data_IF_175601545061
#
_entry.id   IF_175601545061
#
_cell.length_a   1.000
_cell.length_b   1.000
_cell.length_c   1.000
_cell.angle_alpha   90.00
_cell.angle_beta   90.00
_cell.angle_gamma   90.00
#
_symmetry.space_group_name_H-M   'P 1'
#
loop_
_entity.id
_entity.type
_entity.pdbx_description
1 polymer ?
#
# COMPACT_ATOMS: atom_id res chain seq x y z
N UNK A 1 3.42 -14.05 -13.40
CA UNK A 1 3.04 -13.68 -12.46
C UNK A 1 1.72 -12.65 -12.16
N UNK A 2 1.43 -12.22 -13.62
CA UNK A 2 0.61 -11.42 -13.79
C UNK A 2 -0.45 -12.32 -14.32
N UNK A 3 -1.91 -12.34 -14.16
CA UNK A 3 -3.04 -12.64 -14.30
C UNK A 3 -3.93 -12.26 -15.41
N UNK A 4 -4.48 -13.05 -16.06
CA UNK A 4 -4.83 -12.04 -17.92
C UNK A 4 -5.65 -10.79 -17.35
N UNK A 5 -6.28 -10.48 -17.90
CA UNK A 5 -7.59 -9.45 -17.75
C UNK A 5 -8.94 -9.87 -16.85
N UNK A 6 -9.87 -9.05 -16.41
CA UNK A 6 -11.03 -9.85 -15.80
C UNK A 6 -11.30 -10.81 -14.99
N UNK A 7 -10.63 -11.15 -14.17
CA UNK A 7 -10.77 -11.50 -13.47
C UNK A 7 -11.35 -11.10 -12.13
N UNK A 8 -12.40 -12.21 -11.29
CA UNK A 8 -13.30 -12.14 -10.73
C UNK A 8 -12.28 -11.21 -9.36
N UNK A 9 -13.26 -10.31 -8.69
CA UNK A 9 -12.22 -9.67 -7.60
C UNK A 9 -12.69 -11.08 -6.09
N UNK A 10 -11.93 -10.75 -5.63
CA UNK A 10 -11.82 -11.19 -4.28
C UNK A 10 -13.14 -10.46 -3.09
N UNK A 11 -13.99 -10.90 -2.65
CA UNK A 11 -14.67 -9.95 -1.72
C UNK A 11 -14.46 -10.09 -0.34
N UNK A 12 -14.18 -9.15 0.88
CA UNK A 12 -13.66 -9.00 1.79
C UNK A 12 -12.25 -10.14 1.80
N UNK A 13 -11.01 -9.89 1.60
CA UNK A 13 -9.95 -10.75 2.15
C UNK A 13 -9.47 -10.30 2.80
N UNK A 14 -9.81 -9.41 3.58
CA UNK A 14 -9.31 -8.90 5.16
C UNK A 14 -10.17 -9.52 5.89
N UNK A 15 -11.12 -10.00 6.18
CA UNK A 15 -12.21 -10.77 7.06
C UNK A 15 -11.25 -11.86 6.75
N UNK A 16 -11.53 -12.55 5.75
CA UNK A 16 -10.64 -13.99 5.84
C UNK A 16 -9.44 -14.43 6.32
N UNK A 17 -8.64 -13.41 6.07
CA UNK A 17 -7.23 -13.56 6.55
C UNK A 17 -7.18 -13.52 7.79
N UNK A 18 -8.05 -12.56 8.50
CA UNK A 18 -8.24 -12.31 9.88
C UNK A 18 -8.68 -13.02 10.54
N UNK A 19 -9.97 -13.79 10.29
CA UNK A 19 -10.06 -14.97 11.05
C UNK A 19 -9.35 -16.67 10.91
N UNK A 20 -8.55 -16.44 9.50
CA UNK A 20 -7.74 -17.82 9.70
C UNK A 20 -6.47 -17.50 10.71
N UNK A 21 -6.23 -16.53 10.60
CA UNK A 21 -5.00 -16.00 12.14
C UNK A 21 -5.84 -15.61 13.42
N UNK A 22 -6.61 -15.49 13.66
CA UNK A 22 -7.33 -15.83 15.04
C UNK A 22 -7.17 -17.25 15.32
N UNK A 23 -7.82 -18.05 14.15
CA UNK A 23 -7.84 -19.41 14.41
C UNK A 23 -6.61 -20.18 14.59
N UNK A 24 -5.58 -19.69 14.11
CA UNK A 24 -4.19 -20.10 14.01
C UNK A 24 -3.37 -19.81 15.12
N UNK A 25 -3.67 -18.57 15.66
CA UNK A 25 -2.34 -17.78 16.61
C UNK A 25 -3.88 -17.67 17.52
N UNK A 26 -3.67 -17.52 18.80
CA UNK A 26 -4.50 -17.21 20.09
C UNK A 26 -4.23 -15.99 20.62
N UNK A 27 -2.96 -14.93 20.33
CA UNK A 27 -2.13 -13.70 20.66
C UNK A 27 -2.32 -12.87 19.71
N UNK A 28 -3.00 -13.52 18.27
CA UNK A 28 -3.59 -12.45 17.29
C UNK A 28 -4.67 -11.15 17.94
N UNK A 29 -4.52 -10.27 17.95
CA UNK A 29 -5.64 -9.05 18.37
C UNK A 29 -6.57 -8.46 17.13
N UNK A 30 -7.61 -8.94 16.60
CA UNK A 30 -8.16 -7.47 15.74
C UNK A 30 -8.79 -6.35 16.40
N UNK A 31 -8.68 -5.10 16.09
CA UNK A 31 -8.82 -4.02 17.13
C UNK A 31 -9.55 -2.95 15.49
N UNK A 32 -10.88 -2.38 15.78
CA UNK A 32 -10.84 -1.02 15.32
C UNK A 32 -11.90 0.27 16.17
N UNK A 33 -11.32 1.51 15.66
CA UNK A 33 -12.10 2.39 15.99
C UNK A 33 -13.81 2.51 15.67
N UNK A 34 -14.58 1.64 15.90
CA UNK A 34 -16.13 2.28 15.58
C UNK A 34 -16.16 2.06 13.78
N UNK A 35 -15.41 0.75 12.90
CA UNK A 35 -15.17 0.89 11.65
C UNK A 35 -15.52 -0.39 10.98
N UNK A 36 -15.92 -1.25 12.22
CA UNK A 36 -16.03 -2.95 11.90
C UNK A 36 -16.48 -3.02 10.28
N UNK A 37 -17.56 -2.50 9.53
CA UNK A 37 -18.41 -3.15 8.59
C UNK A 37 -17.20 -2.08 7.20
N UNK A 38 -16.65 -1.26 7.89
CA UNK A 38 -16.01 -0.35 6.58
C UNK A 38 -14.38 -1.05 6.15
N UNK A 39 -13.59 -1.63 7.41
CA UNK A 39 -12.65 -2.42 7.16
C UNK A 39 -13.04 -3.79 7.22
N UNK A 40 -13.86 -4.10 6.51
CA UNK A 40 -14.23 -5.82 6.34
C UNK A 40 -13.90 -6.44 7.28
N UNK A 41 -14.74 -6.52 8.30
CA UNK A 41 -14.61 -7.33 10.13
C UNK A 41 -15.48 -7.89 10.12
N UNK A 42 -15.89 -9.28 9.94
CA UNK A 42 -17.36 -9.50 9.99
C UNK A 42 -17.73 -10.84 10.74
N UNK A 43 -16.37 -11.95 10.91
CA UNK A 43 -16.13 -13.09 11.06
C UNK A 43 -15.83 -13.31 12.68
N UNK A 44 -14.85 -12.82 13.04
CA UNK A 44 -14.09 -12.31 13.94
C UNK A 44 -14.60 -11.96 15.29
N UNK A 45 -15.66 -10.85 15.32
CA UNK A 45 -16.50 -10.38 16.51
C UNK A 45 -17.35 -11.54 17.25
N UNK A 46 -17.66 -12.27 15.89
CA UNK A 46 -18.68 -13.74 16.03
C UNK A 46 -18.13 -15.20 16.23
N UNK A 47 -17.13 -15.43 15.71
CA UNK A 47 -16.49 -17.05 16.14
C UNK A 47 -15.05 -16.26 17.22
N UNK A 48 -14.32 -15.75 16.96
CA UNK A 48 -13.46 -15.08 17.77
C UNK A 48 -13.60 -14.23 18.86
N UNK A 49 -14.41 -13.50 20.08
CA UNK A 49 -14.73 -12.25 20.41
C UNK A 49 -13.78 -12.00 21.93
N UNK A 50 -13.20 -12.85 22.15
CA UNK A 50 -12.25 -12.78 22.57
C UNK A 50 -10.52 -12.30 22.47
N UNK A 51 -10.62 -12.32 20.90
CA UNK A 51 -9.47 -12.11 19.84
C UNK A 51 -10.02 -10.43 19.48
N UNK A 52 -11.44 -9.86 19.29
CA UNK A 52 -11.42 -8.59 18.87
C UNK A 52 -11.85 -7.37 20.25
N UNK A 53 -11.28 -6.77 19.48
CA UNK A 53 -12.01 -5.51 20.52
C UNK A 53 -12.31 -3.66 19.67
N UNK A 54 -13.38 -3.70 20.16
CA UNK A 54 -13.82 -2.25 19.15
C UNK A 54 -13.86 -0.85 20.28
N UNK A 55 -12.87 0.15 20.20
CA UNK A 55 -12.77 1.45 21.15
C UNK A 55 -13.13 2.09 20.72
N UNK A 56 -14.67 2.01 19.41
CA UNK A 56 -15.07 3.63 19.56
C UNK A 56 -14.14 4.41 19.11
N UNK A 57 -15.16 5.04 18.12
CA UNK A 57 -14.89 6.55 17.78
C UNK A 57 -13.40 7.00 18.25
N UNK A 58 -12.30 6.22 18.59
CA UNK A 58 -11.15 6.93 19.42
C UNK A 58 -9.85 6.55 18.96
N UNK A 59 -9.15 6.58 17.61
CA UNK A 59 -8.21 6.41 16.70
C UNK A 59 -6.75 6.64 17.51
N UNK A 60 -6.71 7.52 18.62
CA UNK A 60 -5.72 7.82 19.15
C UNK A 60 -5.60 6.36 20.55
N UNK A 61 -6.82 6.24 21.26
CA UNK A 61 -6.55 5.57 22.38
C UNK A 61 -6.53 3.96 21.79
N UNK A 62 -7.30 3.89 20.75
CA UNK A 62 -6.80 2.10 19.71
C UNK A 62 -5.41 2.37 19.16
N UNK A 63 -4.37 2.77 19.05
CA UNK A 63 -3.48 2.69 18.77
C UNK A 63 -2.46 2.70 20.14
N UNK A 64 -3.10 3.20 21.06
CA UNK A 64 -2.60 3.20 22.19
C UNK A 64 -2.58 2.17 23.47
N UNK A 65 -3.66 1.10 23.26
CA UNK A 65 -4.19 0.34 23.74
C UNK A 65 -3.56 -0.99 23.26
N UNK A 66 -3.19 -0.63 21.51
CA UNK A 66 -2.79 -1.67 20.90
C UNK A 66 -1.30 -1.71 21.17
N UNK A 67 -0.52 -0.27 21.12
CA UNK A 67 1.45 -0.65 22.19
C UNK A 67 0.72 -1.97 23.52
N UNK A 68 -0.03 -1.51 24.36
CA UNK A 68 -0.30 -1.85 26.05
C UNK A 68 -0.41 -3.22 25.43
N UNK A 69 -1.38 -3.70 24.85
CA UNK A 69 -1.18 -4.95 24.09
C UNK A 69 -0.11 -6.02 23.84
N UNK A 70 0.29 -5.38 22.89
CA UNK A 70 1.95 -5.62 22.31
C UNK A 70 2.82 -5.66 23.80
N UNK A 71 2.75 -4.78 24.55
CA UNK A 71 3.95 -4.96 25.26
C UNK A 71 3.08 -6.31 26.70
N UNK A 72 2.08 -6.79 26.61
CA UNK A 72 1.20 -7.61 27.14
C UNK A 72 1.90 -9.44 26.44
N UNK A 73 2.11 -9.05 25.35
CA UNK A 73 2.77 -10.40 24.99
C UNK A 73 1.55 -10.57 23.52
N UNK A 74 0.77 -9.89 23.02
CA UNK A 74 -0.37 -9.99 21.86
C UNK A 74 0.36 -9.29 20.90
N UNK A 75 -0.26 -9.43 19.83
CA UNK A 75 -0.12 -9.03 18.43
C UNK A 75 -1.33 -8.30 17.79
N UNK A 76 -1.60 -6.61 18.02
CA UNK A 76 -2.53 -6.11 17.69
C UNK A 76 -2.42 -6.42 16.26
N UNK A 77 -3.24 -5.91 15.62
CA UNK A 77 -3.55 -5.63 14.14
C UNK A 77 -5.14 -4.12 14.32
N UNK A 78 -4.40 -3.24 14.56
CA UNK A 78 -5.33 -2.07 14.48
C UNK A 78 -5.79 -1.57 13.54
N UNK A 79 -6.98 -1.24 13.12
CA UNK A 79 -7.77 -0.94 11.95
C UNK A 79 -8.24 0.35 12.02
N UNK A 80 -8.22 0.88 11.02
CA UNK A 80 -9.28 2.78 10.99
C UNK A 80 -8.82 2.90 9.39
N UNK A 81 -9.20 4.31 8.62
CA UNK A 81 -8.69 4.64 7.76
C UNK A 81 -7.71 4.97 7.91
N UNK A 82 -7.04 5.51 6.27
CA UNK A 82 -5.77 5.63 6.54
C UNK A 82 -5.02 7.08 6.90
N UNK A 83 -6.79 8.45 6.29
CA UNK A 83 -6.57 9.67 6.65
C UNK A 83 -6.30 9.39 8.71
N UNK A 84 -6.76 9.05 9.58
CA UNK A 84 -7.58 8.56 10.82
C UNK A 84 -5.98 8.25 11.38
N UNK A 85 -5.59 7.06 10.95
CA UNK A 85 -4.06 6.57 11.55
C UNK A 85 -2.85 7.38 11.30
N UNK A 86 -2.74 8.29 10.08
CA UNK A 86 -1.67 9.07 9.68
C UNK A 86 -1.73 10.45 10.26
N UNK A 87 -3.15 11.01 10.38
CA UNK A 87 -3.32 12.35 10.38
C UNK A 87 -4.24 12.66 12.33
N UNK A 88 -4.43 11.85 12.15
CA UNK A 88 -5.50 11.74 14.19
C UNK A 88 -4.54 10.83 15.27
N UNK A 89 -3.98 10.11 15.01
CA UNK A 89 -3.19 8.96 15.77
C UNK A 89 -1.52 8.80 15.71
N UNK A 90 -1.54 9.69 14.62
CA UNK A 90 0.27 9.57 14.46
C UNK A 90 1.23 9.75 15.37
N UNK A 91 1.02 10.86 16.39
CA UNK A 91 1.84 10.84 17.61
C UNK A 91 1.78 9.42 18.02
N UNK A 92 0.49 8.83 18.23
CA UNK A 92 0.29 7.55 19.19
C UNK A 92 1.28 6.57 18.38
N UNK A 93 0.97 6.50 16.90
CA UNK A 93 1.96 5.78 15.88
C UNK A 93 3.12 5.29 16.23
N UNK A 94 3.59 7.00 16.34
CA UNK A 94 5.17 7.33 16.74
C UNK A 94 5.54 6.72 17.78
N UNK A 95 4.79 7.28 18.70
CA UNK A 95 5.55 7.21 20.76
C UNK A 95 4.96 6.01 21.03
N UNK A 96 3.62 5.62 20.77
CA UNK A 96 3.37 4.19 21.44
C UNK A 96 3.32 2.74 20.79
N UNK A 97 3.52 3.11 19.23
CA UNK A 97 3.80 1.62 18.44
C UNK A 97 5.44 1.73 17.95
N UNK A 98 5.76 2.38 17.60
CA UNK A 98 6.80 2.82 16.81
C UNK A 98 8.50 3.01 17.73
N UNK A 99 8.12 2.81 19.23
CA UNK A 99 9.28 2.35 19.89
C UNK A 99 9.80 1.51 20.62
N UNK A 100 9.08 0.32 20.00
CA UNK A 100 9.00 -0.66 20.08
C UNK A 100 9.25 -2.00 19.82
N UNK A 101 10.31 -2.77 20.34
CA UNK A 101 10.54 -3.98 19.54
C UNK A 101 9.81 -4.52 19.40
N UNK A 102 8.20 -4.88 19.82
CA UNK A 102 7.08 -5.51 19.68
C UNK A 102 6.78 -5.67 18.54
N UNK A 103 5.83 -6.61 18.18
CA UNK A 103 5.05 -6.19 16.70
C UNK A 103 3.75 -5.89 16.85
N UNK A 104 3.61 -4.58 16.14
CA UNK A 104 1.94 -3.86 15.85
C UNK A 104 1.81 -3.47 14.70
N UNK A 105 0.72 -3.82 14.60
CA UNK A 105 0.39 -3.59 12.97
C UNK A 105 -0.74 -2.89 12.69
N UNK A 106 -0.59 -1.61 11.88
CA UNK A 106 -1.85 -0.52 11.51
C UNK A 106 -2.20 -0.64 10.25
N UNK A 107 -3.54 -0.95 10.40
CA UNK A 107 -3.86 -1.27 8.57
C UNK A 107 -5.26 -0.15 8.28
N UNK A 108 -4.50 0.78 7.05
CA UNK A 108 -5.23 1.85 6.87
C UNK A 108 -5.69 1.48 5.80
N UNK A 109 -7.14 1.62 6.02
CA UNK A 109 -7.96 1.58 5.00
C UNK A 109 -8.12 2.99 4.18
N UNK A 110 -8.88 2.81 3.05
CA UNK A 110 -9.25 3.81 2.11
C UNK A 110 -8.07 4.34 1.64
N UNK A 111 -6.92 4.15 1.19
CA UNK A 111 -5.83 5.14 1.25
C UNK A 111 -5.87 5.50 -0.23
N UNK A 112 -4.85 6.81 -0.42
CA UNK A 112 -4.89 7.83 -1.66
C UNK A 112 -6.15 8.56 -1.85
N UNK A 113 -6.42 8.06 -3.12
CA UNK A 113 -7.81 8.75 -3.70
C UNK A 113 -9.14 7.58 -3.61
N UNK A 114 -8.69 6.59 -3.10
CA UNK A 114 -10.05 5.59 -3.12
C UNK A 114 -11.15 6.29 -2.33
N UNK A 115 -11.22 6.91 -1.55
CA UNK A 115 -11.99 7.33 -0.71
C UNK A 115 -12.97 8.02 -2.20
N UNK A 116 -14.45 8.49 -2.23
CA UNK A 116 -15.55 9.70 -3.00
C UNK A 116 -15.22 11.10 -1.95
N UNK A 117 -14.91 10.97 -1.16
CA UNK A 117 -15.20 11.83 0.39
C UNK A 117 -14.47 13.02 0.74
N UNK A 118 -13.18 13.02 -0.82
CA UNK A 118 -12.03 14.24 -0.54
C UNK A 118 -11.49 14.29 0.62
N UNK A 119 -10.47 15.00 0.99
CA UNK A 119 -9.66 15.36 1.97
C UNK A 119 -10.16 14.48 3.40
N UNK A 120 -11.54 14.77 3.97
CA UNK A 120 -12.04 13.48 4.60
C UNK A 120 -11.99 12.78 5.08
N UNK A 121 -11.41 11.70 3.82
CA UNK A 121 -11.44 10.03 4.14
C UNK A 121 -10.30 9.66 2.95
N UNK A 122 -9.81 10.83 1.95
CA UNK A 122 -8.67 10.96 1.10
C UNK A 122 -7.56 10.80 2.20
N UNK A 123 -6.25 9.67 1.68
CA UNK A 123 -4.99 10.22 2.54
C UNK A 123 -3.86 10.02 1.69
N UNK A 124 -3.46 10.86 0.98
CA UNK A 124 -2.49 11.42 -0.14
C UNK A 124 -1.23 11.65 0.65
N UNK A 125 -0.73 11.52 2.03
CA UNK A 125 0.47 12.09 2.67
C UNK A 125 1.07 10.77 3.29
N UNK A 126 0.29 9.50 3.48
CA UNK A 126 0.35 8.70 4.71
C UNK A 126 1.54 7.78 4.80
N UNK A 127 1.99 7.75 3.11
CA UNK A 127 3.18 6.69 3.12
C UNK A 127 4.48 7.55 3.68
N UNK A 128 4.71 8.87 2.83
CA UNK A 128 5.34 9.59 3.28
C UNK A 128 5.22 10.23 4.63
N UNK A 129 4.91 10.25 5.70
CA UNK A 129 4.52 10.47 7.68
C UNK A 129 5.29 8.68 7.81
N UNK A 130 4.56 7.41 7.23
CA UNK A 130 5.09 6.23 8.06
C UNK A 130 6.34 6.11 7.55
N UNK A 131 7.09 6.55 6.22
CA UNK A 131 8.34 6.02 5.76
C UNK A 131 9.13 6.96 6.86
N UNK A 132 8.80 7.97 7.35
CA UNK A 132 9.65 8.62 8.17
C UNK A 132 9.97 7.90 9.38
N UNK A 133 9.04 7.35 10.13
CA UNK A 133 9.26 6.41 11.51
C UNK A 133 10.35 5.71 11.27
N UNK A 134 11.32 6.03 12.12
CA UNK A 134 12.53 4.53 12.33
C UNK A 134 12.00 3.55 12.61
N UNK A 135 12.21 2.65 11.93
CA UNK A 135 12.41 1.20 11.99
C UNK A 135 10.92 0.45 11.60
N UNK A 136 10.40 1.16 10.92
CA UNK A 136 8.56 1.14 10.96
C UNK A 136 8.86 0.42 9.17
N UNK A 137 7.86 -0.53 9.07
CA UNK A 137 7.55 -1.20 7.91
C UNK A 137 6.70 -0.63 7.19
N UNK A 138 6.68 -0.18 6.55
CA UNK A 138 5.90 0.31 5.17
C UNK A 138 5.45 -0.05 3.84
N UNK A 139 4.01 -0.75 3.76
CA UNK A 139 3.23 -1.91 2.88
C UNK A 139 2.17 -1.57 2.20
N UNK A 140 2.48 -1.01 0.76
CA UNK A 140 1.41 -0.59 0.27
C UNK A 140 0.85 -1.92 -1.24
N UNK A 141 0.16 -3.03 -0.62
CA UNK A 141 -0.21 -3.62 -1.24
C UNK A 141 -1.25 -3.59 -2.59
N UNK A 142 -1.05 -4.00 -3.55
CA UNK A 142 -1.68 -3.63 -5.13
C UNK A 142 -2.76 -4.51 -5.01
N UNK A 143 -3.33 -5.50 -4.54
CA UNK A 143 -4.27 -7.08 -4.75
C UNK A 143 -4.55 -7.67 -3.72
N UNK A 144 -5.58 -8.47 -3.97
CA UNK A 144 -6.07 -9.12 -2.91
C UNK A 144 -5.16 -10.49 -2.41
N UNK A 145 -4.37 -11.10 -3.53
CA UNK A 145 -3.23 -11.74 -2.95
C UNK A 145 -2.34 -11.14 -2.32
N UNK A 146 -1.43 -10.25 -2.72
CA UNK A 146 -0.68 -9.46 -2.26
C UNK A 146 -1.11 -9.12 -0.95
N UNK A 147 -2.16 -8.48 -0.41
CA UNK A 147 -2.51 -8.09 0.67
C UNK A 147 -3.24 -9.15 1.45
N UNK A 148 -3.51 -10.60 1.20
CA UNK A 148 -3.60 -11.36 2.10
C UNK A 148 -2.48 -11.90 2.80
N UNK A 149 -1.48 -12.14 1.68
CA UNK A 149 0.07 -12.75 1.90
C UNK A 149 0.57 -11.59 2.97
N UNK A 150 0.68 -10.60 2.78
CA UNK A 150 1.25 -9.13 3.43
C UNK A 150 0.58 -8.93 4.83
N UNK A 151 -0.41 -9.25 4.91
CA UNK A 151 -1.61 -9.61 6.77
C UNK A 151 -0.58 -10.46 6.94
N UNK A 152 -0.31 -11.52 6.73
CA UNK A 152 0.46 -12.90 7.26
C UNK A 152 1.21 -12.51 7.82
N UNK A 153 2.42 -11.68 6.54
CA UNK A 153 3.71 -11.47 6.48
C UNK A 153 4.08 -10.95 8.12
N UNK A 154 2.93 -9.92 8.03
CA UNK A 154 3.14 -8.43 9.19
C UNK A 154 3.00 -9.19 10.67
N UNK A 155 2.35 -9.72 11.17
CA UNK A 155 2.20 -10.68 12.40
C UNK A 155 3.32 -11.33 12.98
N UNK A 156 4.43 -11.49 12.16
CA UNK A 156 5.48 -11.72 12.57
C UNK A 156 6.72 -10.78 12.31
N UNK A 157 6.39 -9.56 11.65
CA UNK A 157 7.48 -8.38 11.65
C UNK A 157 7.33 -8.03 13.29
N UNK A 158 8.93 -7.50 13.52
CA UNK A 158 9.02 -6.82 14.70
C UNK A 158 9.04 -5.40 14.51
N UNK A 159 8.48 -5.27 15.16
CA UNK A 159 8.02 -3.21 15.33
C UNK A 159 6.82 -2.85 14.88
N UNK A 160 6.46 -1.86 14.59
CA UNK A 160 5.84 -0.87 13.60
C UNK A 160 5.74 -1.62 12.20
N UNK A 161 4.62 -1.72 11.99
CA UNK A 161 4.43 -2.61 10.59
C UNK A 161 2.97 -1.47 10.54
N UNK A 162 3.17 -0.17 8.99
CA UNK A 162 2.39 0.30 9.25
C UNK A 162 1.74 -0.32 7.43
N UNK A 163 0.34 -0.79 7.15
CA UNK A 163 0.03 -1.21 5.90
C UNK A 163 -0.99 -0.49 5.26
N UNK A 164 -1.20 -0.23 3.96
CA UNK A 164 -2.99 0.24 3.64
C UNK A 164 -3.67 -1.19 3.08
N UNK A 165 -4.53 -0.76 3.89
CA UNK A 165 -5.59 -2.34 3.51
C UNK A 165 -6.97 -1.41 2.17
N UNK A 166 -6.89 -3.15 1.57
CA UNK A 166 -7.69 -2.94 0.93
C UNK A 166 -9.39 -3.35 1.14
N UNK A 167 -10.12 -2.97 0.55
CA UNK A 167 -11.61 -3.33 1.23
C UNK A 167 -12.63 -3.65 0.24
N UNK A 168 -13.91 -4.29 0.74
CA UNK A 168 -14.87 -4.26 -0.57
C UNK A 168 -14.69 -5.61 -1.35
N UNK A 169 -14.76 -5.43 -2.75
CA UNK A 169 -14.38 -6.51 -4.15
C UNK A 169 -13.46 -5.90 -4.41
N UNK A 170 -11.95 -6.46 -4.10
CA UNK A 170 -10.74 -6.30 -4.27
C UNK A 170 -10.46 -6.55 -5.53
N UNK A 171 -9.41 -6.14 -6.66
CA UNK A 171 -8.96 -6.95 -7.49
C UNK A 171 -8.39 -7.82 -7.12
N UNK A 172 -8.32 -8.84 -8.51
CA UNK A 172 -6.75 -10.08 -8.35
C UNK A 172 -6.11 -9.73 -9.74
N UNK A 173 -4.95 -9.18 -9.39
CA UNK A 173 -3.85 -8.74 -10.16
C UNK A 173 -2.61 -10.16 -10.53
N UNK A 174 -2.18 -10.57 -9.40
CA UNK A 174 -1.40 -11.40 -9.08
C UNK A 174 -1.91 -12.97 -9.14
N UNK A 175 -1.12 -13.29 -9.58
CA UNK A 175 -1.19 -15.12 -9.77
C UNK A 175 -0.99 -15.73 -8.05
N UNK A 176 -1.93 -16.29 -7.77
CA UNK A 176 -1.65 -16.82 -5.98
C UNK A 176 -0.78 -18.21 -5.98
N UNK A 177 -0.69 -18.69 -7.04
CA UNK A 177 -0.01 -20.03 -6.98
C UNK A 177 1.96 -19.74 -7.41
N UNK A 178 1.76 -18.50 -8.11
CA UNK A 178 3.37 -18.20 -8.52
C UNK A 178 4.10 -16.78 -7.97
N UNK A 179 2.59 -16.04 -7.18
CA UNK A 179 3.46 -14.91 -6.96
C UNK A 179 3.65 -15.00 -4.95
N UNK A 180 4.82 -14.67 -4.59
CA UNK A 180 5.23 -14.84 -3.03
C UNK A 180 5.42 -14.05 -2.32
N UNK A 181 4.56 -13.20 -1.83
CA UNK A 181 5.19 -11.94 -0.56
C UNK A 181 6.59 -12.34 0.23
N UNK A 182 7.68 -10.93 -0.08
CA UNK A 182 8.20 -11.30 1.11
C UNK A 182 8.43 -9.93 1.40
N UNK A 183 8.61 -9.39 2.59
CA UNK A 183 8.98 -7.79 3.29
C UNK A 183 9.95 -7.42 2.38
N UNK A 184 9.81 -5.89 1.57
CA UNK A 184 11.13 -5.52 0.82
C UNK A 184 11.56 -5.85 -0.04
N UNK A 185 11.00 -7.11 -0.60
CA UNK A 185 11.35 -7.50 -2.13
C UNK A 185 10.48 -6.76 -3.32
N UNK A 186 11.11 -6.79 -4.53
CA UNK A 186 10.83 -5.86 -5.60
C UNK A 186 10.33 -7.04 -6.60
N UNK A 187 9.28 -6.64 -7.62
CA UNK A 187 9.18 -8.09 -8.59
C UNK A 187 8.53 -7.42 -10.10
N UNK A 188 9.84 -8.17 -10.61
CA UNK A 188 9.31 -7.54 -12.26
C UNK A 188 8.21 -8.10 -12.48
N UNK A 189 7.34 -7.12 -13.27
CA UNK A 189 5.90 -7.78 -13.76
C UNK A 189 6.06 -7.64 -15.61
N UNK A 190 7.22 -6.82 -16.05
CA UNK A 190 7.24 -7.15 -17.17
C UNK A 190 8.90 -6.63 -17.58
N UNK A 191 9.55 -7.01 -18.83
CA UNK A 191 10.69 -6.97 -18.83
C UNK A 191 10.44 -5.99 -20.01
N UNK A 192 11.78 -5.22 -20.59
CA UNK A 192 11.64 -4.58 -21.74
C UNK A 192 13.12 -3.70 -21.40
N UNK A 193 13.11 -3.45 -23.03
CA UNK A 193 14.40 -2.27 -22.46
C UNK A 193 13.73 -0.91 -22.56
N UNK A 194 13.10 -0.66 -22.87
CA UNK A 194 12.70 0.72 -23.40
C UNK A 194 12.56 1.63 -21.90
N UNK A 195 11.55 2.97 -21.70
CA UNK A 195 11.45 3.71 -20.37
C UNK A 195 11.10 2.62 -19.00
N UNK A 196 11.28 2.59 -17.81
CA UNK A 196 11.23 1.69 -16.72
C UNK A 196 9.86 2.32 -16.09
N UNK A 197 8.75 1.90 -15.73
CA UNK A 197 8.00 2.12 -14.47
C UNK A 197 8.08 1.03 -13.59
N UNK A 198 7.97 2.38 -12.57
CA UNK A 198 7.72 1.34 -11.12
C UNK A 198 6.94 2.27 -10.22
N UNK A 199 6.30 1.04 -10.03
CA UNK A 199 4.77 1.46 -9.47
C UNK A 199 4.65 0.70 -7.61
N UNK A 200 3.49 1.34 -7.21
CA UNK A 200 3.34 0.58 -5.44
C UNK A 200 1.87 0.65 -5.31
N UNK A 201 1.12 -0.65 -4.61
CA UNK A 201 -0.14 -0.63 -4.25
C UNK A 201 -1.15 0.11 -5.39
N UNK A 202 -2.25 0.42 -5.43
CA UNK A 202 -3.28 0.55 -6.51
C UNK A 202 -2.84 1.57 -7.45
N UNK A 203 -1.05 2.18 -7.52
CA UNK A 203 -0.65 2.86 -8.81
C UNK A 203 -0.25 1.76 -9.46
N UNK A 204 0.17 0.13 -8.85
CA UNK A 204 0.69 -0.82 -9.69
C UNK A 204 -0.55 -1.29 -10.61
N UNK A 205 -1.70 -1.21 -10.05
CA UNK A 205 -3.19 -1.86 -10.90
C UNK A 205 -2.98 -1.00 -12.49
N UNK A 206 -3.13 0.91 -12.08
CA UNK A 206 -3.04 1.40 -13.13
C UNK A 206 -1.80 1.37 -13.75
N UNK A 207 -0.94 1.08 -13.33
CA UNK A 207 0.46 1.12 -14.53
C UNK A 207 0.89 -0.09 -14.87
N UNK A 208 -0.49 -1.30 -14.81
CA UNK A 208 -0.39 -2.72 -15.75
C UNK A 208 -1.54 -2.12 -16.44
N UNK A 209 -2.64 -1.39 -16.01
CA UNK A 209 -3.42 -0.94 -17.01
C UNK A 209 -3.06 -0.46 -18.69
N UNK A 210 -1.94 0.79 -17.90
CA UNK A 210 -1.21 1.79 -18.80
C UNK A 210 -0.12 0.69 -19.81
N UNK A 211 0.41 -0.22 -19.13
CA UNK A 211 1.46 -0.90 -19.38
C UNK A 211 0.92 -2.09 -20.88
N UNK A 212 -0.24 -2.05 -20.54
CA UNK A 212 -1.34 -3.08 -22.03
C UNK A 212 -1.52 -2.00 -22.86
N UNK A 213 -1.87 -0.91 -22.88
CA UNK A 213 -1.45 0.26 -23.94
C UNK A 213 -0.84 0.58 -24.25
N UNK A 214 0.13 0.46 -23.84
CA UNK A 214 1.69 1.07 -24.55
C UNK A 214 2.27 -0.58 -24.91
N UNK A 215 1.80 -1.63 -24.97
CA UNK A 215 1.97 -3.13 -25.57
C UNK A 215 1.63 -2.74 -26.89
N UNK A 216 -0.19 -2.88 -26.60
CA UNK A 216 -0.42 -2.89 -28.04
C UNK A 216 -0.21 -1.27 -28.82
N UNK A 217 0.48 -0.49 -28.65
CA UNK A 217 1.09 0.68 -29.52
C UNK A 217 2.09 0.48 -29.87
N UNK A 218 2.91 -0.81 -29.73
CA UNK A 218 4.39 -1.67 -29.41
C UNK A 218 5.36 -0.71 -29.05
N UNK A 219 5.05 0.08 -28.22
CA UNK A 219 6.15 0.72 -26.93
C UNK A 219 6.72 -0.78 -26.26
N UNK A 220 8.19 -0.41 -26.32
CA UNK A 220 8.74 -1.23 -25.79
C UNK A 220 8.93 -0.75 -23.97
N UNK A 221 8.60 -1.05 -22.98
CA UNK A 221 8.87 -0.24 -21.26
C UNK A 221 9.14 -1.83 -20.69
N UNK A 222 9.74 -1.20 -19.17
CA UNK A 222 9.52 -2.38 -18.10
C UNK A 222 9.07 -1.74 -17.13
N UNK A 223 8.16 -2.82 -15.99
CA UNK A 223 7.53 -2.76 -15.28
C UNK A 223 7.88 -3.49 -13.84
N UNK A 224 8.04 -2.91 -12.83
CA UNK A 224 8.54 -2.87 -11.81
C UNK A 224 7.26 -2.56 -10.40
N UNK A 225 7.02 -3.96 -9.58
CA UNK A 225 6.28 -3.59 -8.32
C UNK A 225 6.92 -3.20 -7.23
N UNK A 226 6.59 -2.13 -6.59
CA UNK A 226 7.33 -2.31 -5.26
C UNK A 226 6.50 -2.08 -4.15
N UNK A 227 6.38 -3.57 -3.48
CA UNK A 227 4.75 -3.26 -2.22
C UNK A 227 5.38 -2.87 -0.86
N UNK A 228 6.79 -3.04 -1.02
CA UNK A 228 7.37 -2.15 0.21
C UNK A 228 8.00 -1.33 0.01
N UNK A 229 7.83 0.08 0.77
CA UNK A 229 8.52 0.92 0.87
C UNK A 229 9.37 1.53 1.70
N UNK A 230 9.53 0.81 2.53
CA UNK A 230 10.41 0.55 4.05
C UNK A 230 10.16 -0.79 4.63
N UNK A 231 11.13 -1.40 4.93
CA UNK A 231 12.46 -1.25 4.18
C UNK A 231 12.63 -1.45 2.81
N UNK A 232 13.11 -1.07 2.10
CA UNK A 232 13.04 -0.99 0.50
C UNK A 232 14.54 -1.57 0.12
N UNK A 233 14.63 -2.18 -0.99
CA UNK A 233 15.62 -3.03 -1.55
C UNK A 233 16.53 -1.91 -2.19
N UNK A 234 17.41 -1.22 -1.74
CA UNK A 234 17.40 -0.19 -2.69
C UNK A 234 18.12 -0.36 -3.95
N UNK A 235 19.44 -1.61 -3.69
CA UNK A 235 20.23 -2.05 -4.79
C UNK A 235 18.78 -2.64 -6.14
N UNK A 236 17.65 -3.05 -5.84
CA UNK A 236 17.10 -3.68 -6.72
C UNK A 236 16.31 -2.91 -7.61
N UNK A 237 15.68 -1.67 -6.79
CA UNK A 237 15.29 0.04 -7.74
C UNK A 237 16.10 0.16 -8.36
N UNK A 238 17.83 0.37 -8.04
CA UNK A 238 18.72 0.84 -8.76
C UNK A 238 19.13 0.11 -9.97
N UNK A 239 19.06 -1.11 -9.43
CA UNK A 239 19.53 -1.99 -11.23
C UNK A 239 17.99 -1.95 -12.15
N UNK A 240 17.20 -1.82 -11.70
CA UNK A 240 16.20 -1.09 -13.01
C UNK A 240 16.33 -0.10 -13.22
N UNK A 241 16.32 1.22 -12.60
CA UNK A 241 16.88 2.65 -13.07
C UNK A 241 18.16 2.13 -13.75
N UNK A 242 18.77 2.05 -13.86
CA UNK A 242 20.33 1.94 -14.55
C UNK A 242 20.37 1.46 -15.78
N UNK A 243 20.99 2.39 -16.70
CA UNK A 243 21.34 2.09 -18.11
C UNK A 243 19.87 2.86 -18.77
N UNK A 244 18.74 3.12 -18.27
CA UNK A 244 17.79 3.74 -18.70
C UNK A 244 17.81 5.43 -19.05
N UNK A 245 16.72 5.53 -19.98
CA UNK A 245 16.85 7.05 -20.36
C UNK A 245 16.04 7.98 -19.12
N UNK A 246 15.00 7.13 -19.37
CA UNK A 246 14.20 7.60 -18.10
C UNK A 246 13.15 6.60 -17.18
N UNK A 247 12.68 6.83 -16.16
CA UNK A 247 11.75 6.38 -15.26
C UNK A 247 10.81 6.82 -14.36
N UNK A 248 9.66 6.40 -14.76
CA UNK A 248 8.32 7.07 -14.08
C UNK A 248 8.27 6.00 -12.99
N UNK A 249 7.61 6.84 -11.73
CA UNK A 249 6.80 5.98 -10.77
C UNK A 249 5.62 6.46 -10.83
N UNK A 250 4.56 5.15 -10.32
CA UNK A 250 2.95 5.56 -10.59
C UNK A 250 3.00 5.09 -8.64
N UNK A 251 1.97 6.25 -8.29
CA UNK A 251 1.71 5.89 -7.18
C UNK A 251 0.33 6.29 -6.68
N UNK A 252 -0.49 5.75 -5.93
CA UNK A 252 -1.76 6.63 -5.24
C UNK A 252 -1.57 7.47 -4.23
N UNK A 253 -0.52 8.20 -4.38
CA UNK A 253 -0.35 9.46 -3.00
C UNK A 253 0.38 10.13 -3.40
N UNK A 254 0.54 11.56 -3.10
CA UNK A 254 0.78 12.73 -3.47
C UNK A 254 2.68 12.23 -3.78
N UNK A 255 2.87 12.98 -4.83
CA UNK A 255 3.93 12.85 -5.88
C UNK A 255 5.11 13.46 -4.43
N UNK A 256 5.07 13.81 -3.60
CA UNK A 256 6.07 14.23 -2.23
C UNK A 256 5.96 12.99 -1.32
N UNK A 257 7.34 12.56 -1.24
CA UNK A 257 7.54 11.67 -0.01
C UNK A 257 6.80 10.54 0.20
N UNK A 258 5.73 9.79 -1.01
CA UNK A 258 5.53 8.77 -1.22
C UNK A 258 6.87 7.63 -2.00
N UNK A 259 6.69 6.92 -3.13
CA UNK A 259 7.72 5.91 -3.99
C UNK A 259 8.46 6.92 -4.77
N UNK A 260 7.70 8.09 -5.65
CA UNK A 260 8.79 8.36 -6.22
C UNK A 260 9.68 9.81 -5.78
N UNK A 261 9.40 9.43 -4.48
CA UNK A 261 10.19 10.07 -3.20
C UNK A 261 11.85 9.05 -3.12
N UNK A 262 11.22 8.39 -2.81
CA UNK A 262 12.13 6.85 -2.65
C UNK A 262 13.27 6.88 -3.77
N UNK A 263 12.41 7.07 -4.86
CA UNK A 263 13.15 6.45 -5.98
C UNK A 263 14.46 7.33 -6.07
N UNK A 264 13.88 8.90 -6.12
CA UNK A 264 14.46 9.82 -6.15
C UNK A 264 15.84 9.99 -5.25
N UNK A 265 15.46 9.67 -3.75
CA UNK A 265 16.36 9.50 -2.49
C UNK A 265 17.58 8.84 -3.48
N UNK A 266 16.99 6.97 -3.72
CA UNK A 266 18.51 6.09 -4.08
C UNK A 266 18.72 6.88 -5.46
N UNK A 267 18.40 7.73 -6.66
CA UNK A 267 19.22 7.73 -7.41
C UNK A 267 20.06 8.94 -7.22
N UNK A 268 19.92 9.58 -5.87
CA UNK A 268 20.71 10.84 -5.29
C UNK A 268 21.55 10.10 -4.80
N UNK A 269 21.60 9.04 -3.93
CA UNK A 269 22.61 8.62 -3.15
C UNK A 269 23.79 7.47 -4.07
N UNK A 270 23.25 7.73 -5.57
CA UNK A 270 24.05 6.93 -6.45
C UNK A 270 24.83 7.92 -7.17
N UNK A 271 24.65 9.24 -7.11
CA UNK A 271 25.15 10.21 -7.63
C UNK A 271 24.58 10.94 -9.25
N UNK A 272 23.77 10.58 -9.26
CA UNK A 272 22.80 10.68 -10.20
C UNK A 272 22.04 9.42 -10.95
N UNK A 273 20.90 9.66 -12.02
CA UNK A 273 20.39 8.80 -12.79
C UNK A 273 19.46 8.90 -13.87
N UNK A 274 18.52 7.61 -14.17
CA UNK A 274 18.08 8.73 -15.73
C UNK A 274 16.69 9.34 -14.96
N UNK A 275 16.65 10.58 -15.75
CA UNK A 275 15.60 11.22 -15.60
C UNK A 275 14.20 10.61 -14.89
N UNK A 276 14.20 11.39 -13.90
CA UNK A 276 12.63 10.66 -13.19
C UNK A 276 11.48 11.51 -13.19
N UNK A 277 10.28 11.23 -13.74
CA UNK A 277 9.43 11.55 -13.98
C UNK A 277 8.34 10.81 -12.95
N UNK A 278 7.34 11.80 -11.56
CA UNK A 278 6.43 11.32 -10.92
C UNK A 278 5.22 11.45 -11.10
N UNK A 279 4.76 10.12 -11.28
CA UNK A 279 3.37 10.05 -11.77
C UNK A 279 2.26 9.64 -10.35
N UNK A 280 1.58 10.45 -9.56
CA UNK A 280 0.47 10.43 -8.74
C UNK A 280 -0.23 11.93 -8.25
N UNK A 281 -1.01 11.52 -7.28
CA UNK A 281 -1.64 12.95 -6.82
C UNK A 281 -0.58 14.11 -6.52
N UNK A 282 -0.75 15.17 -7.66
CA UNK A 282 0.10 16.32 -7.49
C UNK A 282 -0.03 16.72 -6.04
N UNK A 283 0.65 18.00 -5.90
CA UNK A 283 0.82 18.81 -4.81
C UNK A 283 -0.19 19.86 -4.55
N UNK A 284 -1.31 19.15 -4.44
CA UNK A 284 -3.15 19.84 -4.22
C UNK A 284 -3.78 18.78 -3.73
N UNK A 285 -5.30 19.36 -2.96
CA UNK A 285 -5.65 18.67 -2.54
C UNK A 285 -6.81 17.46 -3.67
N UNK A 286 -7.05 16.31 -3.86
CA UNK A 286 -7.56 15.83 -4.61
C UNK A 286 -9.05 15.87 -4.50
N UNK A 287 -10.03 16.18 -6.19
CA UNK A 287 -11.51 16.55 -5.72
C UNK A 287 -12.11 15.02 -5.07
N UNK A 288 -13.52 15.37 -5.03
CA UNK A 288 -14.33 14.22 -4.49
C UNK A 288 -14.97 13.35 -5.65
N UNK A 289 -15.44 12.71 -5.64
CA UNK A 289 -16.29 11.68 -6.82
C UNK A 289 -16.05 10.21 -7.07
N UNK A 290 -16.44 9.66 -8.01
CA UNK A 290 -15.76 8.30 -8.07
C UNK A 290 -14.28 8.07 -8.41
N UNK A 291 -13.89 7.13 -8.14
CA UNK A 291 -12.09 6.50 -8.20
C UNK A 291 -11.78 7.02 -10.28
N UNK A 292 -12.65 6.55 -11.29
CA UNK A 292 -12.75 6.95 -12.43
C UNK A 292 -12.39 8.54 -12.71
N UNK A 293 -13.42 9.45 -11.93
CA UNK A 293 -13.66 10.15 -12.13
C UNK A 293 -12.40 11.46 -11.76
N UNK A 294 -12.03 10.64 -10.20
CA UNK A 294 -10.63 11.48 -9.76
C UNK A 294 -9.53 11.12 -10.74
N UNK A 295 -9.24 9.68 -10.60
CA UNK A 295 -8.06 9.52 -11.75
C UNK A 295 -7.87 10.38 -12.65
N UNK A 296 -8.66 10.75 -13.63
CA UNK A 296 -9.39 10.79 -14.84
C UNK A 296 -8.58 12.47 -15.23
N UNK A 297 -9.53 13.23 -13.54
CA UNK A 297 -9.08 14.53 -13.37
C UNK A 297 -7.90 14.88 -13.23
N UNK A 298 -6.57 13.97 -12.33
CA UNK A 298 -5.86 13.98 -11.88
C UNK A 298 -4.77 13.17 -13.27
N UNK A 299 -4.99 13.35 -14.14
CA UNK A 299 -4.47 12.40 -15.35
C UNK A 299 -3.76 10.96 -14.96
N UNK A 300 -3.83 10.28 -13.91
CA UNK A 300 -3.66 8.95 -13.71
C UNK A 300 -4.73 7.92 -14.12
N UNK A 301 -5.42 7.92 -15.06
CA UNK A 301 -6.08 6.95 -15.46
C UNK A 301 -5.28 6.02 -16.80
N UNK A 302 -5.54 5.11 -17.38
CA UNK A 302 -4.18 4.38 -18.07
C UNK A 302 -4.37 5.30 -19.47
N UNK A 303 -5.07 5.72 -20.23
CA UNK A 303 -4.65 6.46 -21.32
C UNK A 303 -4.13 7.76 -21.00
N UNK A 304 -4.44 8.44 -20.18
CA UNK A 304 -2.96 9.97 -19.57
C UNK A 304 -1.50 9.18 -19.42
N UNK A 305 -1.91 7.90 -18.38
CA UNK A 305 -0.51 7.34 -18.01
C UNK A 305 0.33 7.00 -19.06
N UNK A 306 -0.59 6.23 -19.94
CA UNK A 306 -0.09 5.56 -21.55
C UNK A 306 0.55 6.81 -22.43
N UNK A 307 -0.21 7.78 -22.66
CA UNK A 307 0.37 9.02 -23.74
C UNK A 307 1.46 9.81 -22.93
N UNK A 308 1.70 10.23 -21.35
CA UNK A 308 2.47 10.56 -20.85
C UNK A 308 4.16 9.56 -20.93
N UNK A 309 3.86 8.40 -20.60
CA UNK A 309 4.94 7.92 -20.71
C UNK A 309 5.69 7.70 -21.97
N UNK A 310 4.84 7.43 -22.82
CA UNK A 310 5.06 7.74 -24.64
C UNK A 310 5.34 8.97 -24.82
N UNK A 311 5.01 9.93 -25.18
CA UNK A 311 5.34 11.25 -25.04
C UNK A 311 7.08 11.56 -24.29
N UNK A 312 7.59 10.71 -23.74
CA UNK A 312 8.43 11.14 -23.11
C UNK A 312 9.72 9.74 -23.40
N UNK A 313 9.25 8.84 -24.00
CA UNK A 313 10.12 7.69 -24.24
C UNK A 313 10.71 7.88 -25.24
#
# INVERSE_FOLDING_TARGET
MLLPADQPGVVAPFDDVTIELCKSNPDVMIMTADLQPYVDIFQVPKERPKQFLDVGMAEQNLLSIGAGISKAGFIPIATTFACYASRRAFDQMVICMGTGPRTCVVIGFTPGITSPARIHHQSTEDLAMTRAVPHATVIDPVDATEFTQAVRASVTQPGLVYMRGLRGTVARLLDPDRYVFEIGKTYCLRDGGGPGIIATGAGTEWAVEASRLLERAGIDHALLHVPTLKPARHEEIWRFCEGRSRVFTIENHNIVGGLGGLVAEIMADRGGGPRLTRLGVPDHWAPGGSLGYIRKSLGLDAESLARQIKEAA
#
